data_IF_189181430358
#
_entry.id   IF_189181430358
#
_cell.length_a   1.000
_cell.length_b   1.000
_cell.length_c   1.000
_cell.angle_alpha   90.00
_cell.angle_beta   90.00
_cell.angle_gamma   90.00
#
_symmetry.space_group_name_H-M   'P 1'
#
loop_
_entity.id
_entity.type
_entity.pdbx_description
1 polymer ?
#
# COMPACT_ATOMS: atom_id res chain seq x y z
N UNK A 1 8.60 19.46 10.37
CA UNK A 1 7.47 18.55 10.16
C UNK A 1 7.49 17.51 11.18
N UNK A 2 6.95 17.71 12.39
CA UNK A 2 6.38 16.44 13.55
C UNK A 2 5.41 15.67 13.11
N UNK A 3 5.92 14.32 12.22
CA UNK A 3 4.40 13.42 12.22
C UNK A 3 4.01 12.50 13.41
N UNK A 4 3.31 13.00 14.45
CA UNK A 4 2.88 12.51 14.91
C UNK A 4 2.23 11.20 14.28
N UNK A 5 3.21 10.34 14.19
CA UNK A 5 2.35 9.19 13.43
C UNK A 5 0.97 8.39 14.96
N UNK A 6 -0.33 8.49 15.22
CA UNK A 6 -1.56 8.39 15.86
C UNK A 6 -1.18 6.52 16.54
N UNK A 7 -1.40 6.65 17.44
CA UNK A 7 -0.61 5.62 18.22
C UNK A 7 -1.78 4.03 17.72
N UNK A 8 -1.98 3.88 17.07
CA UNK A 8 -2.82 2.49 16.37
C UNK A 8 -2.92 2.06 15.22
N UNK A 9 -1.39 1.83 15.04
CA UNK A 9 -1.20 0.66 13.77
C UNK A 9 -1.30 -0.61 14.59
N UNK A 10 -2.25 -1.15 14.78
CA UNK A 10 -2.27 -2.73 15.10
C UNK A 10 -3.50 -3.13 14.13
N UNK A 11 -3.86 -2.40 13.43
CA UNK A 11 -4.57 -3.03 12.12
C UNK A 11 -5.41 -1.84 10.99
N UNK A 12 -3.97 -1.45 10.00
CA UNK A 12 -4.58 -0.33 9.76
C UNK A 12 -4.76 -0.96 7.96
N UNK A 13 -5.74 -0.49 7.72
CA UNK A 13 -6.27 -1.80 5.91
C UNK A 13 -5.99 -0.82 5.07
N UNK A 14 -5.81 -1.18 3.69
CA UNK A 14 -5.29 -0.02 2.63
C UNK A 14 -6.02 0.70 2.32
N UNK A 15 -7.36 0.62 2.42
CA UNK A 15 -8.84 1.29 2.36
C UNK A 15 -8.76 2.68 3.55
N UNK A 16 -8.02 2.20 4.75
CA UNK A 16 -8.09 3.30 5.56
C UNK A 16 -6.42 4.12 5.36
N UNK A 17 -5.72 3.71 4.78
CA UNK A 17 -4.61 4.47 4.16
C UNK A 17 -4.56 5.20 3.09
N UNK A 18 -5.00 4.46 1.73
CA UNK A 18 -6.12 5.28 1.00
C UNK A 18 -6.74 6.75 1.75
N UNK A 19 -7.72 6.67 2.65
CA UNK A 19 -8.54 7.83 3.32
C UNK A 19 -7.44 9.10 3.48
N UNK A 20 -6.55 8.47 3.97
CA UNK A 20 -5.57 9.22 5.34
C UNK A 20 -4.78 9.66 3.88
N UNK A 21 -4.30 9.14 2.96
CA UNK A 21 -3.79 10.10 1.68
C UNK A 21 -4.31 10.89 0.43
N UNK A 22 -5.82 10.56 0.79
CA UNK A 22 -6.55 11.30 -0.02
C UNK A 22 -6.77 10.41 -1.27
N UNK A 23 -6.60 9.51 -1.58
CA UNK A 23 -5.85 8.62 -2.71
C UNK A 23 -7.10 7.19 -2.83
N UNK A 24 -7.06 7.34 -4.40
CA UNK A 24 -8.11 6.02 -4.50
C UNK A 24 -7.59 4.55 -4.14
N UNK A 25 -8.19 3.77 -3.36
CA UNK A 25 -7.87 2.25 -3.26
C UNK A 25 -7.31 1.62 -4.22
N UNK A 26 -8.03 1.28 -5.33
CA UNK A 26 -7.43 0.80 -6.32
C UNK A 26 -6.36 0.99 -7.17
N UNK A 27 -6.04 2.32 -6.86
CA UNK A 27 -4.57 2.78 -7.59
C UNK A 27 -3.80 2.89 -6.12
N UNK A 28 -3.72 2.47 -4.54
CA UNK A 28 -3.17 2.21 -3.55
C UNK A 28 -2.38 0.79 -3.76
N UNK A 29 -4.03 -0.52 -4.31
CA UNK A 29 -3.37 -1.57 -4.29
C UNK A 29 -2.90 -1.84 -5.83
N UNK A 30 -2.74 -0.94 -6.79
CA UNK A 30 -1.91 -0.89 -8.27
C UNK A 30 -0.19 -0.87 -7.13
N UNK A 31 0.06 0.14 -6.57
CA UNK A 31 1.65 0.69 -6.10
C UNK A 31 1.48 -0.61 -4.96
N UNK A 32 0.74 -1.24 -4.46
CA UNK A 32 1.17 -2.31 -3.02
C UNK A 32 1.85 -3.38 -4.08
N UNK A 33 0.83 -3.60 -5.15
CA UNK A 33 1.16 -4.81 -5.92
C UNK A 33 2.54 -4.81 -6.57
N UNK A 34 3.46 -3.96 -6.49
CA UNK A 34 4.58 -3.85 -6.88
C UNK A 34 5.60 -3.88 -5.80
N UNK A 35 5.37 -3.77 -4.33
CA UNK A 35 6.07 -4.47 -3.18
C UNK A 35 6.44 -6.18 -3.18
N UNK A 36 7.53 -6.44 -3.33
CA UNK A 36 7.92 -7.86 -2.90
C UNK A 36 7.99 -7.78 -1.31
N UNK A 37 7.98 -9.41 -0.96
CA UNK A 37 8.33 -10.15 0.20
C UNK A 37 9.08 -9.12 1.15
N UNK A 38 10.24 -8.67 0.37
CA UNK A 38 11.68 -7.97 1.18
C UNK A 38 11.22 -6.83 1.27
N UNK A 39 10.03 -6.20 0.96
CA UNK A 39 9.37 -4.75 1.37
C UNK A 39 8.58 -4.87 2.32
N UNK A 40 8.14 -5.68 2.98
CA UNK A 40 7.53 -5.87 4.10
C UNK A 40 5.93 -6.04 3.36
N UNK A 41 5.34 -6.39 2.27
CA UNK A 41 4.40 -6.82 2.43
C UNK A 41 3.99 -8.60 2.07
N UNK A 42 3.20 -9.25 2.62
CA UNK A 42 2.79 -10.43 2.81
C UNK A 42 1.33 -10.64 2.11
N UNK A 43 0.99 -12.29 1.63
CA UNK A 43 -0.33 -12.30 1.12
C UNK A 43 -0.73 -13.48 2.35
N UNK A 44 -1.83 -12.91 2.98
CA UNK A 44 -2.53 -14.23 3.61
C UNK A 44 -3.90 -14.25 3.21
N UNK A 45 -3.68 -15.62 3.01
CA UNK A 45 -5.17 -16.74 2.35
C UNK A 45 -5.50 -17.16 3.69
N UNK A 46 -6.46 -16.82 3.03
CA UNK A 46 -7.97 -17.71 4.36
C UNK A 46 -8.69 -18.64 3.71
N UNK A 47 -9.25 -19.48 4.51
CA UNK A 47 -9.89 -20.77 3.58
C UNK A 47 -10.43 -20.79 2.70
N UNK A 48 -10.88 -19.28 1.90
CA UNK A 48 -11.89 -19.19 1.09
C UNK A 48 -11.21 -18.40 -0.17
N UNK A 49 -10.22 -18.84 -1.01
CA UNK A 49 -8.91 -18.37 -2.32
C UNK A 49 -8.62 -16.52 -2.55
N UNK A 50 -9.43 -15.73 -1.60
CA UNK A 50 -9.20 -14.39 -1.73
C UNK A 50 -8.37 -14.26 -0.59
N UNK A 51 -6.91 -13.71 -1.35
CA UNK A 51 -5.53 -13.58 -0.85
C UNK A 51 -5.68 -12.07 -0.27
N UNK A 52 -5.30 -11.42 1.01
CA UNK A 52 -5.10 -10.23 1.11
C UNK A 52 -4.11 -9.89 1.54
N UNK A 53 -3.48 -8.96 1.05
CA UNK A 53 -1.87 -8.20 1.42
C UNK A 53 -2.11 -7.67 2.88
N UNK A 54 -1.47 -8.12 3.66
CA UNK A 54 -0.67 -7.64 4.95
C UNK A 54 0.55 -7.10 5.36
N UNK A 55 0.69 -5.56 5.71
CA UNK A 55 2.04 -5.31 5.97
C UNK A 55 2.57 -5.43 7.33
N UNK A 56 3.96 -5.23 7.04
CA UNK A 56 4.73 -5.30 8.58
C UNK A 56 4.93 -3.38 8.86
N UNK A 57 5.06 -2.98 9.95
CA UNK A 57 6.00 -1.87 10.02
C UNK A 57 6.50 -1.32 9.00
N UNK A 58 7.60 -2.00 8.85
CA UNK A 58 8.62 -1.42 7.61
C UNK A 58 7.90 -1.80 6.87
N UNK A 59 7.09 -2.70 5.87
CA UNK A 59 6.60 -2.83 4.67
C UNK A 59 4.81 -1.21 4.78
N UNK A 60 4.83 -0.97 5.78
CA UNK A 60 3.67 0.55 5.65
C UNK A 60 4.43 1.92 5.41
N UNK A 61 5.91 1.72 5.70
CA UNK A 61 7.07 2.79 5.52
C UNK A 61 7.43 3.16 3.92
N UNK A 62 7.93 1.56 3.91
CA UNK A 62 7.66 0.98 2.31
C UNK A 62 6.79 1.53 1.29
N UNK A 63 5.70 1.52 1.51
CA UNK A 63 4.67 1.21 0.54
C UNK A 63 4.32 3.03 0.60
N UNK A 64 4.57 3.91 1.80
CA UNK A 64 4.54 5.12 1.74
C UNK A 64 5.45 5.97 0.71
N UNK A 65 7.02 5.55 1.28
CA UNK A 65 7.79 5.89 0.20
C UNK A 65 7.14 5.56 -1.40
N UNK A 66 7.22 4.24 -1.56
CA UNK A 66 6.49 4.27 -3.01
C UNK A 66 5.08 5.01 -3.71
N UNK A 67 4.12 5.43 -2.45
CA UNK A 67 3.45 6.23 -3.23
C UNK A 67 4.25 7.21 -3.59
N UNK A 68 5.01 8.26 -2.62
CA UNK A 68 5.40 9.29 -2.89
C UNK A 68 6.43 9.50 -4.59
N UNK A 69 7.74 8.26 -4.54
CA UNK A 69 7.91 8.20 -5.66
C UNK A 69 7.18 8.14 -6.84
N UNK A 70 5.83 7.75 -6.68
CA UNK A 70 5.16 7.89 -7.89
C UNK A 70 3.73 8.69 -8.03
N UNK A 71 4.20 10.00 -6.78
CA UNK A 71 3.37 10.97 -7.23
C UNK A 71 4.72 12.23 -7.33
N UNK A 72 5.52 12.01 -7.49
CA UNK A 72 6.49 12.78 -7.81
C UNK A 72 7.03 12.72 -9.43
N UNK A 73 6.85 11.04 -9.94
CA UNK A 73 7.05 10.69 -11.27
C UNK A 73 5.74 10.10 -11.91
N UNK A 74 4.64 10.85 -12.10
CA UNK A 74 3.18 10.66 -12.27
C UNK A 74 3.09 10.00 -13.50
N UNK A 75 4.42 9.20 -14.27
CA UNK A 75 3.99 8.21 -15.03
C UNK A 75 4.96 6.83 -14.98
N UNK A 76 5.25 6.77 -13.31
CA UNK A 76 5.96 5.51 -13.59
C UNK A 76 4.64 4.36 -13.29
N UNK A 77 3.69 4.39 -12.43
CA UNK A 77 2.78 3.11 -12.89
C UNK A 77 2.14 3.65 -14.22
N UNK A 78 3.20 2.43 -15.23
CA UNK A 78 2.41 1.96 -16.11
C UNK A 78 0.76 1.29 -16.39
N UNK A 79 -0.66 1.71 -15.98
CA UNK A 79 -1.62 1.61 -15.85
C UNK A 79 -1.81 0.92 -16.89
N UNK A 80 -1.97 -0.82 -15.98
CA UNK A 80 -2.09 -2.00 -16.89
C UNK A 80 -3.29 -1.63 -17.77
N UNK A 81 -2.96 -1.66 -19.10
CA UNK A 81 -3.89 -1.77 -20.34
C UNK A 81 -4.53 -2.78 -20.30
N UNK A 82 -5.75 -2.69 -19.93
CA UNK A 82 -7.04 -3.83 -20.07
C UNK A 82 -6.35 -4.98 -21.09
N UNK A 83 -6.38 -6.10 -20.83
CA UNK A 83 -7.36 -7.33 -21.28
C UNK A 83 -8.44 -7.46 -21.33
#
# INVERSE_FOLDING_TARGET
MKFVLAPRLERTTLTQVAKDFGEDEGWLIDVANEMEIQDGVVWVYGVGEDGVQAFTNAGVENLIEQVRMHKENSGLLKRRQSR
#
